data_IF_512031480133
#
_entry.id   IF_512031480133
#
_cell.length_a   1.000
_cell.length_b   1.000
_cell.length_c   1.000
_cell.angle_alpha   90.00
_cell.angle_beta   90.00
_cell.angle_gamma   90.00
#
_symmetry.space_group_name_H-M   'P 1'
#
loop_
_entity.id
_entity.type
_entity.pdbx_description
1 polymer ?
#
# COMPACT_ATOMS: atom_id res chain seq x y z
N UNK A 1 -29.27 -1.56 -16.14
CA UNK A 1 -30.88 -0.89 -15.51
C UNK A 1 -31.59 -1.40 -16.70
N UNK A 2 -31.12 -1.67 -18.10
CA UNK A 2 -32.15 -2.32 -18.99
C UNK A 2 -32.83 -3.68 -18.35
N UNK A 3 -31.93 -4.59 -18.66
CA UNK A 3 -32.53 -5.75 -17.88
C UNK A 3 -33.74 -5.53 -16.45
N UNK A 4 -33.73 -5.00 -15.77
CA UNK A 4 -35.10 -4.57 -14.08
C UNK A 4 -36.36 -4.07 -15.57
N UNK A 5 -36.41 -3.07 -15.98
CA UNK A 5 -37.87 -3.45 -17.11
C UNK A 5 -37.70 -4.75 -17.83
N UNK A 6 -37.02 -5.39 -18.25
CA UNK A 6 -37.16 -6.99 -18.54
C UNK A 6 -37.51 -8.29 -17.54
N UNK A 7 -37.87 -7.67 -16.11
CA UNK A 7 -38.05 -8.42 -15.15
C UNK A 7 -36.94 -8.94 -14.93
N UNK A 8 -35.69 -8.92 -15.37
CA UNK A 8 -34.26 -10.16 -14.44
C UNK A 8 -34.07 -8.84 -13.53
N UNK A 9 -33.50 -9.70 -12.25
CA UNK A 9 -32.87 -8.85 -11.50
C UNK A 9 -31.27 -8.25 -11.78
N UNK A 10 -30.85 -7.09 -11.82
CA UNK A 10 -29.58 -6.26 -11.67
C UNK A 10 -28.69 -7.67 -11.88
N UNK A 11 -28.34 -8.46 -10.91
CA UNK A 11 -27.38 -9.81 -10.43
C UNK A 11 -28.07 -10.91 -10.74
N UNK A 12 -27.26 -11.89 -11.65
CA UNK A 12 -27.70 -13.39 -11.69
C UNK A 12 -27.27 -14.15 -9.99
N UNK A 13 -27.49 -13.50 -9.04
CA UNK A 13 -27.10 -13.71 -7.52
C UNK A 13 -28.74 -15.30 -7.39
N UNK A 14 -28.03 -16.25 -6.65
CA UNK A 14 -28.91 -16.86 -6.23
C UNK A 14 -29.21 -16.76 -4.75
N UNK A 15 -30.84 -16.86 -5.06
CA UNK A 15 -32.15 -16.49 -3.87
C UNK A 15 -32.74 -17.68 -3.04
N UNK A 16 -33.07 -17.49 -2.23
CA UNK A 16 -33.54 -18.79 -1.76
C UNK A 16 -35.27 -18.87 -1.49
N UNK A 17 -35.55 -18.11 -1.98
CA UNK A 17 -36.75 -17.63 -2.39
C UNK A 17 -37.20 -17.07 -3.67
N UNK A 18 -38.59 -17.37 -4.01
CA UNK A 18 -39.42 -17.37 -5.45
C UNK A 18 -39.87 -15.54 -5.20
N UNK A 19 -38.80 -14.60 -6.46
CA UNK A 19 -38.81 -13.64 -6.71
C UNK A 19 -40.15 -13.14 -7.40
N UNK A 20 -40.79 -14.38 -7.91
CA UNK A 20 -41.78 -13.76 -9.34
C UNK A 20 -42.96 -12.77 -9.34
N UNK A 21 -43.36 -12.59 -7.75
CA UNK A 21 -44.45 -11.72 -7.21
C UNK A 21 -43.62 -9.94 -7.18
N UNK A 22 -44.22 -9.01 -8.41
CA UNK A 22 -43.45 -7.55 -8.51
C UNK A 22 -42.87 -7.36 -6.84
N UNK A 23 -43.64 -7.27 -6.29
CA UNK A 23 -43.48 -6.58 -4.39
C UNK A 23 -41.87 -7.29 -4.31
N UNK A 24 -42.05 -8.58 -4.09
CA UNK A 24 -40.54 -9.29 -4.12
C UNK A 24 -39.69 -9.12 -4.69
N UNK A 25 -39.82 -8.91 -6.14
CA UNK A 25 -39.06 -8.20 -7.54
C UNK A 25 -38.04 -6.89 -7.09
N UNK A 26 -38.98 -6.39 -6.93
CA UNK A 26 -38.77 -4.83 -6.46
C UNK A 26 -37.62 -4.76 -5.48
N UNK A 27 -38.24 -5.38 -3.89
CA UNK A 27 -37.31 -5.29 -2.76
C UNK A 27 -36.41 -6.26 -2.59
N UNK A 28 -35.87 -7.40 -3.78
CA UNK A 28 -34.41 -8.02 -3.89
C UNK A 28 -33.83 -7.21 -5.01
N UNK A 29 -33.98 -6.64 -6.11
CA UNK A 29 -33.56 -5.61 -6.68
C UNK A 29 -32.79 -4.22 -6.13
N UNK A 30 -33.61 -3.86 -4.83
CA UNK A 30 -33.55 -2.74 -4.37
C UNK A 30 -32.03 -3.28 -3.27
N UNK A 31 -32.27 -4.64 -2.79
CA UNK A 31 -31.33 -5.07 -1.96
C UNK A 31 -30.13 -5.16 -2.48
N UNK A 32 -30.30 -5.79 -3.43
CA UNK A 32 -28.83 -6.12 -4.18
C UNK A 32 -28.32 -4.90 -4.73
N UNK A 33 -28.94 -3.71 -5.42
CA UNK A 33 -28.20 -2.20 -5.46
C UNK A 33 -27.94 -1.75 -4.59
N UNK A 34 -28.53 -1.70 -2.98
CA UNK A 34 -27.88 -1.35 -1.72
C UNK A 34 -26.77 -2.04 -1.32
N UNK A 35 -26.70 -2.91 -1.21
CA UNK A 35 -25.45 -4.47 -1.15
C UNK A 35 -24.24 -3.97 -1.72
N UNK A 36 -24.37 -3.67 -3.44
CA UNK A 36 -23.49 -3.50 -4.32
C UNK A 36 -22.40 -2.05 -3.65
N UNK A 37 -23.70 -0.63 -3.61
CA UNK A 37 -22.92 0.51 -3.22
C UNK A 37 -22.17 0.33 -1.80
N UNK A 38 -22.90 -0.55 -1.01
CA UNK A 38 -21.99 -0.03 0.31
C UNK A 38 -20.96 -0.77 0.16
N UNK A 39 -20.98 -2.19 -0.36
CA UNK A 39 -19.64 -3.11 -0.97
C UNK A 39 -18.53 -2.18 -1.78
N UNK A 40 -19.00 -1.49 -2.68
CA UNK A 40 -18.12 -0.42 -3.48
C UNK A 40 -17.56 0.83 -2.40
N UNK A 41 -18.67 1.63 -1.67
CA UNK A 41 -17.38 2.19 -0.86
C UNK A 41 -16.73 1.60 0.34
N UNK A 42 -17.38 0.35 0.92
CA UNK A 42 -16.27 0.11 1.85
C UNK A 42 -14.82 -0.29 1.30
N UNK A 43 -15.30 -1.14 -0.17
CA UNK A 43 -13.66 -1.34 -0.95
C UNK A 43 -13.07 -0.03 -0.97
N UNK A 44 -13.53 0.55 -1.75
CA UNK A 44 -12.55 2.09 -2.25
C UNK A 44 -12.34 2.89 -0.91
N UNK A 45 -12.95 3.15 0.43
CA UNK A 45 -12.75 3.29 1.86
C UNK A 45 -10.73 2.56 2.12
N UNK A 46 -11.22 1.20 2.26
CA UNK A 46 -10.39 0.56 2.56
C UNK A 46 -8.99 0.87 1.72
N UNK A 47 -8.68 0.76 0.61
CA UNK A 47 -8.32 0.58 -0.21
C UNK A 47 -7.00 2.62 -0.21
N UNK A 48 -8.22 3.28 -0.46
CA UNK A 48 -7.67 4.91 0.11
C UNK A 48 -7.15 5.18 1.18
N UNK A 49 -7.09 4.53 2.55
CA UNK A 49 -6.75 4.34 3.77
C UNK A 49 -5.35 3.19 3.70
N UNK A 50 -5.14 2.48 3.00
CA UNK A 50 -3.91 1.79 3.06
C UNK A 50 -3.10 2.84 1.96
N UNK A 51 -3.22 3.22 1.66
CA UNK A 51 -2.59 3.38 0.70
C UNK A 51 -2.07 5.01 1.07
N UNK A 52 -3.48 5.98 2.09
CA UNK A 52 -3.14 7.11 2.43
C UNK A 52 -1.93 6.60 3.75
N UNK A 53 -2.24 5.82 4.38
CA UNK A 53 -1.25 5.12 5.42
C UNK A 53 0.38 5.12 4.65
N UNK A 54 0.87 4.50 3.91
CA UNK A 54 1.89 4.36 3.29
C UNK A 54 2.80 5.60 2.66
N UNK A 55 1.78 6.38 1.86
CA UNK A 55 2.01 7.48 1.53
C UNK A 55 2.63 8.54 2.82
N UNK A 56 2.18 8.29 4.18
CA UNK A 56 1.85 9.28 5.03
C UNK A 56 3.39 9.06 6.08
N UNK A 57 3.83 7.20 6.12
CA UNK A 57 5.25 6.50 6.06
C UNK A 57 6.14 7.34 5.65
N UNK A 58 5.98 7.44 3.90
CA UNK A 58 7.16 7.92 3.15
C UNK A 58 7.51 9.36 4.02
N UNK A 59 6.56 9.98 3.73
CA UNK A 59 6.57 11.93 4.15
C UNK A 59 7.10 12.19 5.33
N UNK A 60 6.83 10.77 6.36
CA UNK A 60 7.90 11.04 8.21
C UNK A 60 9.12 10.73 8.16
N UNK A 61 9.08 9.74 6.98
CA UNK A 61 11.21 9.49 6.79
C UNK A 61 11.78 10.15 5.84
N UNK A 62 10.84 10.98 4.64
CA UNK A 62 11.56 12.32 3.89
C UNK A 62 11.24 13.85 5.35
N UNK A 63 10.65 13.65 6.27
CA UNK A 63 10.43 14.55 6.89
C UNK A 63 11.86 14.23 7.90
N UNK A 64 11.89 13.25 8.58
CA UNK A 64 12.97 12.59 9.27
C UNK A 64 14.82 13.00 8.60
N UNK A 65 14.72 12.63 7.68
CA UNK A 65 15.81 12.43 6.49
C UNK A 65 16.22 14.52 6.46
N UNK A 66 15.04 14.75 6.18
CA UNK A 66 15.34 16.68 6.20
C UNK A 66 16.08 17.05 7.56
N UNK A 67 15.36 16.60 8.25
CA UNK A 67 15.47 17.15 10.15
C UNK A 67 17.02 16.28 10.73
N UNK A 68 17.57 15.80 10.10
CA UNK A 68 18.55 15.09 10.12
C UNK A 68 19.62 15.89 9.37
N UNK A 69 19.95 16.30 8.48
CA UNK A 69 20.52 16.74 7.47
C UNK A 69 20.40 18.24 8.04
N UNK A 70 19.60 19.08 8.69
CA UNK A 70 19.54 20.39 9.28
C UNK A 70 20.58 20.57 10.33
N UNK A 71 20.29 19.44 10.93
CA UNK A 71 20.61 19.14 12.59
C UNK A 71 22.44 19.48 11.99
N UNK A 72 22.81 18.71 10.95
CA UNK A 72 24.02 18.55 10.74
C UNK A 72 24.76 19.32 10.24
N UNK A 73 23.51 20.09 8.79
CA UNK A 73 24.40 21.53 8.53
C UNK A 73 24.46 22.51 9.49
N UNK A 74 23.81 22.84 10.92
CA UNK A 74 23.63 23.54 12.17
C UNK A 74 25.29 23.52 13.03
N UNK A 75 25.53 21.86 13.29
CA UNK A 75 26.77 21.62 14.30
C UNK A 75 27.61 22.00 12.78
N UNK A 76 27.88 21.76 11.52
CA UNK A 76 28.82 22.09 11.28
C UNK A 76 29.10 23.61 10.96
N UNK A 77 28.54 24.68 11.17
CA UNK A 77 28.41 25.89 10.95
C UNK A 77 28.90 26.80 12.24
N UNK A 78 28.26 25.63 13.25
CA UNK A 78 28.97 25.96 14.79
C UNK A 78 30.00 25.63 15.03
N UNK A 79 30.96 24.52 14.70
CA UNK A 79 32.57 24.15 14.87
C UNK A 79 33.74 24.84 13.85
N UNK A 80 32.73 26.18 12.78
CA UNK A 80 33.09 27.08 12.01
C UNK A 80 33.71 28.36 12.43
N UNK A 81 32.41 28.75 13.66
CA UNK A 81 32.28 30.16 14.11
C UNK A 81 32.51 29.50 15.87
N UNK A 82 33.35 29.12 16.52
CA UNK A 82 33.24 29.12 18.20
C UNK A 82 32.58 30.05 18.74
N UNK A 83 32.85 31.58 18.88
CA UNK A 83 32.16 32.56 19.31
C UNK A 83 30.65 32.59 19.96
N UNK A 84 30.10 32.03 19.43
CA UNK A 84 28.92 31.17 19.75
C UNK A 84 28.16 30.83 20.75
N UNK A 85 28.43 29.74 20.88
CA UNK A 85 28.03 28.51 21.58
C UNK A 85 28.49 28.08 22.74
N UNK A 86 28.64 29.03 23.69
CA UNK A 86 28.52 28.92 25.03
C UNK A 86 27.71 27.99 26.02
N UNK A 87 26.34 28.32 25.24
CA UNK A 87 25.04 27.63 25.53
C UNK A 87 24.48 26.07 25.64
N UNK A 88 24.87 25.82 23.82
CA UNK A 88 23.55 25.27 23.15
C UNK A 88 24.43 23.60 23.17
N UNK A 89 25.26 23.25 23.95
CA UNK A 89 25.68 21.84 23.44
C UNK A 89 24.68 20.50 24.51
N UNK A 90 24.14 21.43 25.55
CA UNK A 90 22.93 20.59 26.20
C UNK A 90 21.49 20.23 25.05
N UNK A 91 21.14 21.38 24.36
CA UNK A 91 20.18 21.18 23.54
C UNK A 91 20.57 20.11 22.14
N UNK A 92 21.55 20.05 21.95
CA UNK A 92 22.05 18.92 20.96
C UNK A 92 21.79 17.75 20.74
N UNK A 93 22.41 17.44 21.92
CA UNK A 93 22.20 15.51 22.35
C UNK A 93 20.53 15.54 22.45
N UNK A 94 19.72 16.36 23.14
CA UNK A 94 17.97 16.57 23.25
C UNK A 94 17.62 15.91 21.59
N UNK A 95 18.21 17.17 21.09
CA UNK A 95 17.72 16.80 19.66
C UNK A 95 17.70 15.52 18.75
N UNK A 96 18.79 14.96 18.46
CA UNK A 96 19.59 13.66 18.55
C UNK A 96 18.54 12.47 19.37
N UNK A 97 18.13 12.62 20.32
CA UNK A 97 17.19 12.04 21.30
C UNK A 97 15.96 11.67 20.20
N UNK A 98 15.55 13.23 19.95
CA UNK A 98 13.81 13.21 19.33
C UNK A 98 14.14 12.38 18.03
N UNK A 99 15.16 12.53 17.30
CA UNK A 99 14.98 11.65 16.13
C UNK A 99 14.93 10.11 16.16
N UNK A 100 15.55 10.02 16.77
CA UNK A 100 15.69 8.52 17.33
C UNK A 100 14.32 7.84 17.74
N UNK A 101 13.65 8.84 18.48
CA UNK A 101 12.14 8.38 19.22
C UNK A 101 11.56 8.22 18.16
N UNK A 102 11.08 9.77 16.77
CA UNK A 102 10.54 9.61 15.90
C UNK A 102 11.14 8.61 14.92
N UNK A 103 12.10 8.07 14.53
CA UNK A 103 12.67 7.17 14.01
C UNK A 103 12.05 6.01 14.16
N UNK A 104 11.71 5.52 15.63
CA UNK A 104 11.04 4.39 16.05
C UNK A 104 9.77 4.76 16.35
N UNK A 105 8.88 5.59 16.24
CA UNK A 105 7.57 5.47 15.86
C UNK A 105 7.04 5.67 14.27
N UNK A 106 7.71 5.49 13.33
CA UNK A 106 7.48 5.38 12.10
C UNK A 106 8.00 3.87 11.98
N UNK A 107 8.62 3.20 12.66
CA UNK A 107 8.79 2.18 12.48
C UNK A 107 7.60 1.28 13.41
N UNK A 108 7.24 1.71 14.53
CA UNK A 108 6.08 1.20 15.17
C UNK A 108 4.39 1.24 14.36
N UNK A 109 4.53 2.42 13.86
CA UNK A 109 2.97 2.79 12.61
C UNK A 109 3.17 1.99 11.86
N UNK A 110 4.52 1.97 11.14
CA UNK A 110 4.16 0.44 10.07
C UNK A 110 3.85 -0.59 10.29
N UNK A 111 4.75 -1.18 11.33
CA UNK A 111 4.09 -2.39 11.77
C UNK A 111 2.87 -3.15 12.62
N UNK A 112 2.16 -1.82 13.00
CA UNK A 112 0.82 -1.93 13.69
C UNK A 112 -0.22 -1.59 12.38
N UNK A 113 0.16 -0.96 11.54
CA UNK A 113 -0.43 -0.79 10.33
C UNK A 113 -0.69 -2.55 9.53
N UNK A 114 0.54 -2.69 9.51
CA UNK A 114 0.44 -4.13 8.68
C UNK A 114 -0.02 -4.95 9.80
N UNK A 115 -0.37 -5.07 10.38
CA UNK A 115 -0.34 -5.79 11.92
C UNK A 115 -2.36 -5.79 11.32
N UNK A 116 -2.58 -4.87 11.08
CA UNK A 116 -4.12 -4.51 11.02
C UNK A 116 -4.55 -4.60 9.75
N UNK A 117 -3.88 -4.41 8.79
CA UNK A 117 -3.90 -4.57 6.96
C UNK A 117 -4.10 -6.19 6.33
N UNK A 118 -3.06 -6.49 7.02
CA UNK A 118 -2.21 -7.72 6.62
C UNK A 118 -3.23 -8.52 6.12
N UNK A 119 -4.00 -8.92 7.01
CA UNK A 119 -5.51 -9.91 6.17
C UNK A 119 -6.25 -9.44 5.19
N UNK A 120 -6.48 -7.74 5.26
CA UNK A 120 -7.43 -7.38 4.60
C UNK A 120 -6.46 -7.31 3.01
N UNK A 121 -5.23 -7.24 2.76
CA UNK A 121 -4.29 -7.20 1.96
C UNK A 121 -4.87 -8.59 1.30
N UNK A 122 -4.27 -9.56 1.65
CA UNK A 122 -4.20 -11.25 1.69
C UNK A 122 -5.39 -11.31 1.14
N UNK A 123 -6.49 -11.12 1.33
CA UNK A 123 -7.75 -11.17 1.19
C UNK A 123 -8.15 -10.55 -0.78
N UNK A 124 -7.72 -9.01 -0.38
CA UNK A 124 -7.89 -8.34 -1.67
C UNK A 124 -7.03 -8.87 -3.01
N UNK A 125 -5.35 -9.56 -3.06
CA UNK A 125 -4.81 -10.19 -3.63
C UNK A 125 -5.44 -11.56 -4.26
N UNK A 126 -5.86 -12.23 -3.47
CA UNK A 126 -6.28 -13.56 -3.93
C UNK A 126 -7.26 -13.02 -4.61
N UNK A 127 -8.26 -12.39 -3.99
CA UNK A 127 -9.46 -12.54 -4.66
C UNK A 127 -9.20 -11.41 -6.46
N UNK A 128 -8.64 -10.42 -6.40
CA UNK A 128 -7.95 -10.32 -7.60
C UNK A 128 -7.78 -11.58 -8.34
N UNK A 129 -6.41 -12.24 -7.91
CA UNK A 129 -6.24 -13.35 -8.66
C UNK A 129 -7.23 -14.05 -9.38
N UNK A 130 -8.07 -14.58 -8.32
CA UNK A 130 -9.33 -15.04 -8.87
C UNK A 130 -10.38 -14.66 -10.09
N UNK A 131 -10.40 -13.04 -9.65
CA UNK A 131 -11.29 -12.29 -10.63
C UNK A 131 -10.98 -12.42 -11.84
N UNK A 132 -9.27 -12.05 -12.15
CA UNK A 132 -8.39 -11.96 -13.40
C UNK A 132 -8.21 -13.43 -14.28
N UNK A 133 -7.91 -14.58 -13.56
CA UNK A 133 -8.33 -15.79 -14.18
C UNK A 133 -10.07 -16.38 -14.67
N UNK A 134 -11.02 -15.54 -13.51
CA UNK A 134 -12.18 -15.68 -13.85
C UNK A 134 -12.63 -14.57 -15.51
N UNK A 135 -12.12 -13.37 -15.59
CA UNK A 135 -12.44 -12.73 -16.59
C UNK A 135 -11.46 -12.72 -18.13
N UNK A 136 -10.44 -14.04 -17.46
CA UNK A 136 -9.43 -14.12 -18.68
C UNK A 136 -10.18 -15.37 -19.43
N UNK A 137 -10.78 -16.12 -18.64
CA UNK A 137 -11.62 -17.35 -19.22
C UNK A 137 -12.86 -17.17 -19.89
N UNK A 138 -13.83 -16.39 -19.14
CA UNK A 138 -14.81 -15.58 -20.00
C UNK A 138 -14.42 -14.80 -21.42
N UNK A 139 -13.17 -14.37 -21.87
CA UNK A 139 -13.02 -13.48 -22.60
C UNK A 139 -12.60 -14.31 -23.85
N UNK A 140 -12.28 -15.93 -23.55
CA UNK A 140 -11.97 -17.04 -24.51
C UNK A 140 -13.24 -17.70 -24.95
N UNK A 141 -14.80 -17.04 -24.11
CA UNK A 141 -15.91 -17.99 -24.59
C UNK A 141 -16.10 -17.13 -25.87
N UNK A 142 -17.17 -17.48 -26.80
CA UNK A 142 -18.06 -16.71 -27.61
C UNK A 142 -18.99 -15.57 -27.43
N UNK A 143 -18.18 -13.99 -27.31
CA UNK A 143 -19.40 -13.08 -26.44
C UNK A 143 -19.53 -12.05 -27.31
N UNK A 144 -20.72 -11.22 -26.85
CA UNK A 144 -20.49 -9.82 -28.00
C UNK A 144 -19.73 -8.76 -27.57
N UNK A 145 -19.39 -8.28 -28.53
CA UNK A 145 -18.58 -7.02 -28.51
C UNK A 145 -18.61 -6.58 -27.71
N UNK A 146 -19.54 -5.94 -26.78
CA UNK A 146 -19.72 -4.90 -25.58
C UNK A 146 -19.22 -5.95 -24.26
N UNK A 147 -19.99 -7.18 -23.96
CA UNK A 147 -19.29 -8.07 -23.37
C UNK A 147 -17.39 -7.82 -22.62
N UNK A 148 -17.46 -8.32 -24.10
CA UNK A 148 -15.85 -8.26 -23.76
C UNK A 148 -15.32 -6.75 -23.67
N UNK A 149 -15.81 -5.57 -24.39
CA UNK A 149 -15.27 -4.33 -24.15
C UNK A 149 -15.68 -4.32 -22.65
N UNK A 150 -16.60 -4.52 -21.76
CA UNK A 150 -16.69 -4.48 -20.68
C UNK A 150 -15.63 -5.23 -19.42
N UNK A 151 -15.46 -7.11 -20.12
CA UNK A 151 -14.65 -7.61 -19.97
C UNK A 151 -12.96 -6.96 -19.47
N UNK A 152 -12.54 -6.09 -20.33
CA UNK A 152 -11.23 -5.45 -20.51
C UNK A 152 -11.29 -4.06 -19.85
N UNK A 153 -12.22 -2.99 -20.00
CA UNK A 153 -12.46 -2.70 -18.85
C UNK A 153 -12.59 -2.27 -17.39
N UNK A 154 -13.39 -3.65 -16.63
CA UNK A 154 -12.92 -4.38 -15.78
C UNK A 154 -11.66 -4.61 -15.07
N UNK A 155 -11.28 -6.08 -15.89
CA UNK A 155 -9.86 -6.11 -15.93
C UNK A 155 -8.41 -5.25 -15.72
N UNK A 156 -8.55 -4.04 -16.65
CA UNK A 156 -7.69 -2.92 -16.76
C UNK A 156 -7.96 -2.10 -15.47
N UNK A 157 -9.34 -1.94 -14.30
CA UNK A 157 -9.69 -1.09 -13.58
C UNK A 157 -8.86 -2.46 -12.51
N UNK A 158 -8.49 -3.15 -11.99
CA UNK A 158 -8.36 -4.42 -11.47
C UNK A 158 -6.83 -4.60 -11.30
N UNK A 159 -6.39 -4.27 -12.89
CA UNK A 159 -4.81 -4.34 -12.84
C UNK A 159 -4.29 -2.81 -11.92
N UNK A 160 -4.39 -2.19 -12.23
CA UNK A 160 -4.14 -0.24 -11.96
C UNK A 160 -4.52 -0.53 -10.33
N UNK A 161 -5.92 -1.03 -9.85
CA UNK A 161 -5.76 -0.90 -8.37
C UNK A 161 -4.97 -2.02 -7.57
N UNK A 162 -4.16 -3.31 -7.98
CA UNK A 162 -3.55 -3.81 -7.80
C UNK A 162 -1.77 -2.99 -7.62
N UNK A 163 -1.59 -2.61 -9.14
CA UNK A 163 -0.87 -1.52 -9.17
C UNK A 163 -0.35 -0.81 -8.47
N UNK A 164 -1.24 0.32 -8.01
CA UNK A 164 -1.51 1.51 -7.37
C UNK A 164 -1.04 0.71 -5.18
N UNK A 165 -1.48 -0.65 -5.40
CA UNK A 165 -0.95 -0.95 -4.02
C UNK A 165 0.59 -1.43 -3.83
N UNK A 166 0.93 -2.37 -4.54
CA UNK A 166 2.13 -2.55 -4.91
C UNK A 166 3.13 -1.26 -5.02
N UNK A 167 3.25 -0.09 -6.11
CA UNK A 167 3.87 1.12 -6.10
C UNK A 167 3.87 1.74 -4.70
N UNK A 168 2.65 1.82 -3.77
CA UNK A 168 2.94 2.30 -2.50
C UNK A 168 3.50 1.53 -1.65
N UNK A 169 3.51 0.40 -1.20
CA UNK A 169 4.43 -0.59 -0.61
C UNK A 169 6.44 -0.11 -1.30
N UNK A 170 6.07 -0.30 -2.45
CA UNK A 170 7.62 -0.33 -3.05
C UNK A 170 8.14 1.17 -2.72
N UNK A 171 7.39 1.85 -2.55
CA UNK A 171 7.66 3.42 -2.30
C UNK A 171 8.33 3.50 -0.77
N UNK A 172 7.11 2.78 0.28
CA UNK A 172 7.74 3.00 1.67
C UNK A 172 9.49 1.94 1.56
N UNK A 173 9.11 1.04 0.58
CA UNK A 173 10.66 -0.09 0.77
C UNK A 173 12.02 0.76 0.65
N UNK A 174 11.49 1.62 -0.38
CA UNK A 174 13.30 2.36 -1.54
C UNK A 174 13.42 3.86 0.09
N UNK A 175 12.58 4.16 0.29
CA UNK A 175 12.74 5.05 1.23
C UNK A 175 13.04 4.99 2.77
N UNK A 176 12.58 3.45 3.15
CA UNK A 176 12.99 3.43 4.38
C UNK A 176 14.29 2.54 3.87
N UNK A 177 14.65 1.71 3.48
CA UNK A 177 16.44 1.63 2.98
C UNK A 177 17.25 2.79 2.38
N UNK A 178 16.91 3.56 1.75
CA UNK A 178 17.62 4.88 1.62
C UNK A 178 18.11 5.62 2.38
N UNK A 179 16.94 6.16 3.89
CA UNK A 179 17.70 6.56 5.23
C UNK A 179 18.90 6.49 5.24
N UNK A 180 19.42 5.27 5.54
CA UNK A 180 20.93 4.84 5.80
C UNK A 180 22.07 5.56 4.55
N UNK A 181 21.96 5.35 3.48
CA UNK A 181 22.53 6.17 2.49
C UNK A 181 23.01 7.42 2.67
N UNK A 182 22.10 7.88 2.44
CA UNK A 182 21.16 9.51 3.14
C UNK A 182 22.22 9.95 4.28
N UNK A 183 22.03 8.91 5.47
CA UNK A 183 22.67 9.31 6.42
C UNK A 183 24.26 9.27 6.48
N UNK A 184 24.87 8.39 5.52
CA UNK A 184 26.33 7.56 5.02
C UNK A 184 26.94 9.03 4.45
N UNK A 185 25.96 9.80 3.50
CA UNK A 185 26.82 10.60 2.60
C UNK A 185 26.52 12.20 3.15
N UNK A 186 26.02 12.11 5.24
CA UNK A 186 26.56 13.47 5.47
C UNK A 186 27.76 13.65 6.21
N UNK A 187 28.21 14.79 6.50
CA UNK A 187 29.19 14.97 7.62
C UNK A 187 29.55 14.35 8.81
N UNK A 188 28.57 13.18 9.25
CA UNK A 188 28.34 12.93 10.53
C UNK A 188 29.46 12.68 11.31
N UNK A 189 30.46 11.83 10.55
CA UNK A 189 32.38 12.10 11.08
C UNK A 189 32.67 13.54 11.75
N UNK A 190 32.11 14.53 11.65
CA UNK A 190 32.41 15.83 12.17
C UNK A 190 31.64 16.31 13.80
N UNK A 191 30.46 15.12 14.35
CA UNK A 191 29.66 14.87 15.35
C UNK A 191 30.63 14.53 16.63
N UNK A 192 29.94 14.86 17.68
CA UNK A 192 30.24 14.24 19.41
C UNK A 192 31.08 12.55 19.02
N UNK A 193 31.25 12.10 19.31
CA UNK A 193 31.49 10.09 19.49
C UNK A 193 30.43 9.75 20.35
N UNK A 194 29.36 9.85 20.82
CA UNK A 194 28.37 9.73 21.44
C UNK A 194 27.33 9.89 20.40
N UNK A 195 27.16 10.64 19.61
CA UNK A 195 26.28 11.07 18.23
C UNK A 195 26.45 10.25 17.27
N UNK A 196 27.44 10.27 16.97
CA UNK A 196 28.12 9.68 15.89
C UNK A 196 27.70 7.73 16.17
N UNK A 197 27.94 7.19 17.62
CA UNK A 197 26.95 5.84 17.49
C UNK A 197 25.61 6.08 17.63
N UNK A 198 24.53 6.94 17.88
CA UNK A 198 23.54 6.77 17.74
C UNK A 198 22.95 6.74 16.51
N UNK A 199 23.72 7.56 15.31
CA UNK A 199 23.49 7.77 13.85
C UNK A 199 23.65 6.33 13.50
N UNK A 200 24.71 5.53 13.99
CA UNK A 200 25.04 4.40 13.24
C UNK A 200 23.95 3.23 13.89
N UNK A 201 23.33 3.45 14.98
CA UNK A 201 22.22 2.54 15.01
C UNK A 201 21.39 2.85 14.31
N UNK A 202 20.80 4.50 13.95
CA UNK A 202 19.65 4.55 12.82
C UNK A 202 20.04 3.87 11.72
N UNK A 203 21.26 3.98 11.01
CA UNK A 203 21.68 3.26 9.90
C UNK A 203 21.55 1.79 9.94
N UNK A 204 22.32 1.48 10.98
CA UNK A 204 22.12 -0.31 11.10
C UNK A 204 20.48 -0.42 11.21
N UNK A 205 19.85 -0.12 11.84
CA UNK A 205 18.42 -0.39 12.00
C UNK A 205 17.79 -0.06 10.23
N UNK A 206 18.02 0.99 9.64
CA UNK A 206 17.73 1.35 8.25
C UNK A 206 18.09 0.36 7.12
N UNK A 207 18.84 -0.48 7.93
CA UNK A 207 19.23 -1.49 6.42
C UNK A 207 18.26 -2.48 6.33
N UNK A 208 17.63 -3.03 7.07
CA UNK A 208 15.88 -3.69 7.36
C UNK A 208 14.96 -2.61 6.79
N UNK A 209 14.95 -2.50 5.64
CA UNK A 209 13.34 -2.11 5.14
C UNK A 209 12.25 -2.19 5.80
N UNK A 210 11.17 -1.15 5.63
CA UNK A 210 10.09 -1.37 6.18
C UNK A 210 9.14 -1.52 5.31
N UNK A 211 8.66 -3.28 5.14
CA UNK A 211 7.78 -4.09 3.99
C UNK A 211 6.49 -4.43 4.90
N UNK A 212 5.39 -4.01 4.22
CA UNK A 212 4.28 -4.57 3.89
C UNK A 212 4.26 -5.93 3.76
N UNK A 213 3.68 -6.96 4.34
CA UNK A 213 3.35 -8.40 4.08
C UNK A 213 2.16 -8.77 4.39
N UNK A 214 1.35 -9.62 3.48
CA UNK A 214 0.16 -10.10 3.90
C UNK A 214 0.48 -11.51 4.74
N UNK A 215 0.17 -11.66 5.20
CA UNK A 215 0.18 -12.89 5.95
C UNK A 215 1.24 -13.76 6.18
N UNK A 216 2.32 -13.20 5.47
CA UNK A 216 3.81 -13.84 5.37
C UNK A 216 3.65 -14.55 3.88
N UNK A 217 3.05 -14.14 2.96
CA UNK A 217 2.77 -15.00 1.51
C UNK A 217 3.06 -13.72 0.78
N UNK A 218 2.34 -12.52 0.48
CA UNK A 218 2.57 -11.47 -0.15
C UNK A 218 3.36 -10.43 0.55
N UNK A 219 4.72 -9.82 -0.14
CA UNK A 219 5.13 -8.29 0.01
C UNK A 219 4.77 -7.40 -0.92
N UNK A 220 3.93 -5.94 -0.77
CA UNK A 220 3.27 -5.29 -1.16
C UNK A 220 4.88 -4.45 -2.10
N UNK A 221 5.30 -5.34 -2.98
CA UNK A 221 6.26 -4.58 -3.88
C UNK A 221 6.10 -4.76 -5.16
N UNK A 222 6.43 -4.03 -6.43
CA UNK A 222 6.75 -4.47 -7.47
C UNK A 222 6.85 -5.24 -8.11
N UNK A 223 7.84 -5.96 -7.66
CA UNK A 223 8.17 -7.74 -7.86
C UNK A 223 7.17 -8.55 -7.60
N UNK A 224 6.32 -8.40 -6.32
CA UNK A 224 5.00 -8.69 -6.19
C UNK A 224 4.19 -8.94 -7.01
N UNK A 225 3.81 -7.58 -8.16
CA UNK A 225 2.89 -7.63 -9.24
C UNK A 225 3.44 -7.91 -10.37
N UNK A 226 4.63 -8.00 -10.36
CA UNK A 226 5.20 -8.91 -11.75
C UNK A 226 4.93 -10.12 -11.38
N UNK A 227 5.00 -10.71 -10.65
CA UNK A 227 5.04 -12.31 -10.13
C UNK A 227 3.94 -12.50 -10.45
N UNK A 228 2.06 -11.68 -9.77
CA UNK A 228 1.22 -11.72 -10.01
C UNK A 228 0.99 -11.96 -11.05
N UNK A 229 1.13 -10.90 -11.93
CA UNK A 229 0.79 -10.79 -13.55
C UNK A 229 1.27 -12.16 -14.31
N UNK A 230 1.99 -13.09 -13.83
CA UNK A 230 3.40 -14.19 -14.36
C UNK A 230 2.11 -15.39 -13.53
N UNK A 231 1.54 -15.26 -12.73
CA UNK A 231 0.79 -16.34 -12.47
C UNK A 231 -0.27 -16.20 -12.84
N UNK A 232 -1.14 -15.08 -13.05
CA UNK A 232 -2.34 -14.97 -13.89
C UNK A 232 -2.32 -15.27 -15.50
N UNK A 233 -1.17 -15.14 -16.25
CA UNK A 233 -0.99 -15.35 -17.26
C UNK A 233 -0.93 -17.20 -17.30
N UNK A 234 -0.08 -17.67 -16.33
CA UNK A 234 -0.23 -19.09 -16.29
C UNK A 234 -1.24 -19.83 -15.81
N UNK A 235 -2.23 -19.22 -15.13
CA UNK A 235 -3.61 -20.05 -14.93
C UNK A 235 -4.71 -19.86 -16.11
N UNK A 236 -4.32 -18.61 -17.26
CA UNK A 236 -5.03 -18.34 -18.15
C UNK A 236 -4.71 -19.35 -18.98
N UNK A 237 -3.51 -19.77 -18.98
CA UNK A 237 -2.81 -20.80 -20.59
C UNK A 237 -3.35 -22.69 -20.09
N UNK A 238 -3.41 -22.66 -18.50
CA UNK A 238 -3.85 -23.82 -18.12
C UNK A 238 -4.87 -24.31 -18.67
N UNK A 239 -5.50 -23.11 -18.43
CA UNK A 239 -7.49 -23.31 -18.46
C UNK A 239 -7.55 -23.14 -20.11
N UNK A 240 -7.14 -22.97 -20.82
CA UNK A 240 -7.26 -22.78 -22.52
C UNK A 240 -7.11 -24.11 -22.78
N UNK A 241 -5.97 -25.26 -22.27
CA UNK A 241 -5.43 -26.43 -22.84
C UNK A 241 -6.66 -27.09 -22.06
N UNK A 242 -7.27 -27.31 -21.46
CA UNK A 242 -8.01 -28.05 -20.29
C UNK A 242 -9.14 -27.92 -21.05
#
# INVERSE_FOLDING_TARGET
MLNILEGQLPYRMWVPYDYTSPRLFWFTSIQELVAIIFGTIVNVATETTVLGFCLQICAQIEILKHRLQKMMKSSKKEKENPRISLNDTSNETGRLSEHILHHLCIIRLAKIINKIFSQVIFVQFFASILVLCSSLYHLSSHMTITDIATLIIYALCMFVQIFVYCWAGNEVILKSSGLSEAIYQMDWILMPVSEQKDLLMIMKRSTRSIKFTSSFLVTMSLESYANLLKASYSAFNLLQQS
#
